data_IF_462954176645
#
_entry.id   IF_462954176645
#
_cell.length_a   1.000
_cell.length_b   1.000
_cell.length_c   1.000
_cell.angle_alpha   90.00
_cell.angle_beta   90.00
_cell.angle_gamma   90.00
#
_symmetry.space_group_name_H-M   'P 1'
#
loop_
_entity.id
_entity.type
_entity.pdbx_description
1 polymer ?
#
# COMPACT_ATOMS: atom_id res chain seq x y z
N UNK A 1 55.24 2.29 12.06
CA UNK A 1 54.34 3.09 12.62
C UNK A 1 52.98 3.58 11.52
N UNK A 2 53.27 4.50 10.97
CA UNK A 2 52.84 5.31 9.85
C UNK A 2 51.24 4.64 9.18
N UNK A 3 51.61 3.32 8.61
CA UNK A 3 51.23 2.72 7.94
C UNK A 3 49.51 1.94 8.31
N UNK A 4 49.92 1.68 9.35
CA UNK A 4 48.93 1.07 10.68
C UNK A 4 47.86 2.25 11.22
N UNK A 5 48.36 3.34 10.94
CA UNK A 5 47.45 4.51 11.43
C UNK A 5 47.22 4.95 10.16
N UNK A 6 47.31 4.92 8.87
CA UNK A 6 46.69 5.29 8.08
C UNK A 6 45.58 4.41 7.63
N UNK A 7 45.87 2.88 7.58
CA UNK A 7 44.75 1.96 7.33
C UNK A 7 43.45 1.89 8.49
N UNK A 8 44.06 3.07 9.96
CA UNK A 8 43.09 3.01 11.00
C UNK A 8 42.06 4.32 10.55
N UNK A 9 42.68 5.59 10.18
CA UNK A 9 41.37 6.78 9.57
C UNK A 9 41.13 6.00 8.00
N UNK A 10 42.05 5.23 7.00
CA UNK A 10 41.07 4.73 6.53
C UNK A 10 39.67 4.10 6.42
N UNK A 11 39.67 3.16 7.42
CA UNK A 11 38.37 2.49 7.99
C UNK A 11 37.52 3.38 8.91
N UNK A 12 37.66 4.24 9.24
CA UNK A 12 37.35 5.59 10.90
C UNK A 12 36.66 6.12 9.66
N UNK A 13 36.98 6.73 8.11
CA UNK A 13 36.13 7.23 7.32
C UNK A 13 35.35 6.38 6.57
N UNK A 14 35.62 5.53 6.03
CA UNK A 14 34.55 4.50 5.57
C UNK A 14 33.42 4.02 6.90
N UNK A 15 33.78 3.72 7.53
CA UNK A 15 32.62 3.69 9.33
C UNK A 15 31.61 5.04 8.94
N UNK A 16 32.59 6.09 8.62
CA UNK A 16 31.61 7.24 9.14
C UNK A 16 30.54 7.38 7.86
N UNK A 17 31.06 7.35 6.57
CA UNK A 17 30.38 7.44 5.47
C UNK A 17 29.25 6.76 5.68
N UNK A 18 29.23 5.21 5.84
CA UNK A 18 28.80 4.39 5.78
C UNK A 18 27.58 4.56 7.07
N UNK A 19 27.75 5.27 8.27
CA UNK A 19 26.83 5.45 9.12
C UNK A 19 25.97 6.66 8.74
N UNK A 20 27.20 7.93 8.00
CA UNK A 20 26.02 8.78 7.68
C UNK A 20 25.16 8.53 6.46
N UNK A 21 25.97 8.00 5.68
CA UNK A 21 24.30 7.07 4.50
C UNK A 21 23.66 6.18 5.26
N UNK A 22 23.34 5.62 6.02
CA UNK A 22 22.67 4.71 6.92
C UNK A 22 21.93 6.03 7.54
N UNK A 23 21.78 6.99 7.83
CA UNK A 23 21.03 7.81 9.36
C UNK A 23 20.55 8.80 7.44
N UNK A 24 21.74 8.86 6.29
CA UNK A 24 20.15 9.73 5.11
C UNK A 24 18.69 8.93 4.65
N UNK A 25 19.30 8.04 4.76
CA UNK A 25 18.83 6.81 4.17
C UNK A 25 17.31 6.61 5.28
N UNK A 26 17.43 6.84 6.18
CA UNK A 26 16.60 6.71 7.30
C UNK A 26 15.78 7.84 7.07
N UNK A 27 16.32 9.13 7.04
CA UNK A 27 15.46 9.66 6.91
C UNK A 27 14.49 10.24 5.72
N UNK A 28 15.27 9.57 4.48
CA UNK A 28 14.97 9.68 3.34
C UNK A 28 13.44 8.74 3.33
N UNK A 29 13.91 7.67 4.01
CA UNK A 29 12.37 6.75 3.77
C UNK A 29 11.67 6.92 4.69
N UNK A 30 11.96 7.68 5.99
CA UNK A 30 10.63 8.35 6.84
C UNK A 30 10.41 9.51 6.07
N UNK A 31 10.71 10.07 5.11
CA UNK A 31 10.09 11.46 4.43
C UNK A 31 8.57 10.41 3.28
N UNK A 32 9.51 9.29 2.44
CA UNK A 32 8.79 8.84 1.70
C UNK A 32 7.61 7.94 2.31
N UNK A 33 7.51 7.19 3.71
CA UNK A 33 6.89 6.79 4.15
C UNK A 33 5.80 8.28 4.34
N UNK A 34 6.26 9.54 5.32
CA UNK A 34 5.03 10.22 5.29
C UNK A 34 4.82 11.06 4.38
N UNK A 35 5.04 10.98 3.03
CA UNK A 35 4.50 11.77 1.63
C UNK A 35 3.72 10.62 0.92
N UNK A 36 4.24 8.76 0.96
CA UNK A 36 4.10 8.29 -0.28
C UNK A 36 2.93 7.54 0.40
N UNK A 37 2.98 7.57 1.85
CA UNK A 37 2.12 6.48 1.94
C UNK A 37 0.61 6.86 3.32
N UNK A 38 -0.46 6.25 3.49
CA UNK A 38 -1.36 6.37 4.27
C UNK A 38 -1.27 5.87 5.38
N UNK A 39 0.05 5.53 5.71
CA UNK A 39 0.08 4.23 6.81
C UNK A 39 -0.08 5.03 8.59
N UNK A 40 -0.03 6.43 8.40
CA UNK A 40 -0.32 7.00 9.53
C UNK A 40 -1.85 7.32 9.98
N UNK A 41 -2.85 7.50 8.40
CA UNK A 41 -4.41 7.64 8.09
C UNK A 41 -4.75 6.57 8.88
N UNK A 42 -3.98 5.32 8.93
CA UNK A 42 -4.27 3.49 9.43
C UNK A 42 -4.95 4.16 10.46
N UNK A 43 -4.83 5.09 11.86
CA UNK A 43 -4.97 5.06 13.05
C UNK A 43 -6.17 5.50 13.37
N UNK A 44 -6.17 6.58 12.01
CA UNK A 44 -7.61 7.37 12.51
C UNK A 44 -8.73 6.31 11.76
N UNK A 45 -8.57 5.49 10.70
CA UNK A 45 -9.43 4.29 10.29
C UNK A 45 -9.64 3.42 11.37
N UNK A 46 -8.68 2.85 12.51
CA UNK A 46 -8.66 2.23 13.63
C UNK A 46 -9.43 2.91 14.95
N UNK A 47 -9.32 4.15 14.94
CA UNK A 47 -10.28 4.85 16.03
C UNK A 47 -11.23 5.78 15.32
N UNK A 48 -11.42 5.65 14.26
CA UNK A 48 -12.83 6.20 13.90
C UNK A 48 -14.14 5.27 14.48
N UNK A 49 -14.70 5.66 15.19
CA UNK A 49 -15.98 5.35 15.64
C UNK A 49 -16.91 5.52 14.34
N UNK A 50 -18.06 4.52 14.15
CA UNK A 50 -19.04 4.87 13.31
C UNK A 50 -19.81 6.08 13.57
N UNK A 51 -20.03 6.87 12.38
CA UNK A 51 -21.05 8.43 12.91
C UNK A 51 -22.09 7.91 13.41
N UNK A 52 -22.81 8.41 14.47
CA UNK A 52 -24.02 8.39 14.93
C UNK A 52 -25.31 8.84 14.18
N UNK A 53 -25.36 9.03 13.10
CA UNK A 53 -26.00 9.14 11.58
C UNK A 53 -25.24 9.17 10.24
N UNK A 54 -25.73 8.53 9.49
CA UNK A 54 -25.05 8.35 7.73
C UNK A 54 -25.76 9.62 7.05
N UNK A 55 -24.82 9.90 6.20
CA UNK A 55 -24.93 11.09 4.93
C UNK A 55 -26.05 10.80 4.33
N UNK A 56 -27.17 11.20 4.25
CA UNK A 56 -28.29 10.76 3.80
C UNK A 56 -27.90 10.94 1.78
N UNK A 57 -27.98 9.80 1.09
CA UNK A 57 -27.46 10.00 -0.47
C UNK A 57 -26.56 8.78 -0.99
N UNK A 58 -25.63 8.99 -2.01
CA UNK A 58 -24.85 7.33 -2.71
C UNK A 58 -23.63 8.38 -2.39
N UNK A 59 -22.43 7.74 -2.32
CA UNK A 59 -21.18 8.10 -2.52
C UNK A 59 -20.64 7.53 -3.92
N UNK A 60 -20.24 7.79 -4.38
CA UNK A 60 -19.60 7.06 -5.92
C UNK A 60 -18.24 6.76 -5.98
N UNK A 61 -17.72 5.44 -5.80
CA UNK A 61 -16.21 5.37 -5.96
C UNK A 61 -16.42 4.86 -7.45
N UNK A 62 -15.01 5.47 -8.27
CA UNK A 62 -14.61 5.38 -9.41
C UNK A 62 -13.65 4.15 -9.14
N UNK A 63 -13.54 3.21 -9.76
CA UNK A 63 -12.61 2.23 -9.32
C UNK A 63 -13.16 1.54 -8.63
N UNK A 64 -13.07 -0.26 -9.05
CA UNK A 64 -13.12 -1.54 -8.17
C UNK A 64 -11.26 -2.08 -8.05
N UNK A 65 -10.27 -1.15 -8.44
CA UNK A 65 -9.23 -2.01 -7.72
C UNK A 65 -8.92 -2.28 -6.14
N UNK A 66 -7.91 -2.51 -5.68
CA UNK A 66 -7.82 -2.09 -4.09
C UNK A 66 -8.27 -1.02 -3.54
N UNK A 67 -7.49 0.28 -4.35
CA UNK A 67 -7.99 1.52 -3.37
C UNK A 67 -9.40 1.48 -3.36
N UNK A 68 -9.94 1.76 -4.61
CA UNK A 68 -11.56 1.41 -4.33
C UNK A 68 -12.47 0.89 -3.74
N UNK A 69 -11.95 -0.49 -3.79
CA UNK A 69 -12.76 -1.45 -2.79
C UNK A 69 -12.51 -0.75 -1.18
N UNK A 70 -11.05 -0.67 -0.73
CA UNK A 70 -10.98 0.37 0.41
C UNK A 70 -11.70 1.60 1.01
N UNK A 71 -11.76 2.08 -0.62
CA UNK A 71 -12.77 3.95 -0.22
C UNK A 71 -13.96 3.64 -0.32
N UNK A 72 -14.44 2.30 -0.50
CA UNK A 72 -15.71 2.04 -0.77
C UNK A 72 -16.26 1.40 0.37
N UNK A 73 -15.59 0.54 1.32
CA UNK A 73 -15.42 0.15 2.62
C UNK A 73 -15.64 1.47 3.74
N UNK A 74 -15.02 2.06 3.63
CA UNK A 74 -15.10 3.59 4.76
C UNK A 74 -16.04 4.03 4.00
N UNK A 75 -16.57 4.33 2.80
CA UNK A 75 -17.64 5.64 2.77
C UNK A 75 -18.93 4.55 3.15
N UNK A 76 -19.16 3.14 3.34
CA UNK A 76 -20.01 2.24 3.32
C UNK A 76 -20.29 2.70 5.11
N UNK A 77 -19.40 3.19 5.79
CA UNK A 77 -19.88 3.46 7.67
C UNK A 77 -20.28 5.40 7.53
N UNK A 78 -20.27 5.72 6.54
CA UNK A 78 -20.65 7.12 6.46
C UNK A 78 -21.62 7.60 5.84
N UNK A 79 -22.01 7.06 4.53
CA UNK A 79 -23.48 7.22 3.34
C UNK A 79 -23.80 5.98 3.64
N UNK A 80 -25.15 6.37 3.36
CA UNK A 80 -26.55 5.48 3.31
C UNK A 80 -26.29 4.28 2.14
N UNK A 81 -25.90 4.86 1.07
CA UNK A 81 -25.34 4.31 -0.04
C UNK A 81 -24.16 4.18 -0.69
N UNK A 82 -23.58 2.69 -1.04
CA UNK A 82 -21.91 3.16 -1.73
C UNK A 82 -21.96 2.34 -3.56
N UNK A 83 -21.85 2.99 -4.80
CA UNK A 83 -21.41 2.66 -5.33
C UNK A 83 -20.22 2.67 -6.00
N UNK A 84 -19.58 1.53 -6.59
CA UNK A 84 -18.53 1.30 -7.37
C UNK A 84 -19.13 0.93 -8.58
N UNK A 85 -17.95 2.07 -9.02
CA UNK A 85 -18.32 1.75 -10.68
C UNK A 85 -17.01 1.58 -11.11
N UNK A 86 -16.30 0.29 -11.86
CA UNK A 86 -15.36 -0.38 -12.22
C UNK A 86 -15.46 -0.10 -13.86
N UNK A 87 -15.19 0.61 -14.85
CA UNK A 87 -15.11 0.61 -16.15
C UNK A 87 -14.60 -0.54 -16.78
N UNK A 88 -13.68 -1.16 -16.24
CA UNK A 88 -12.59 -2.32 -16.76
C UNK A 88 -13.05 -3.47 -17.39
N UNK A 89 -13.75 -3.40 -18.49
CA UNK A 89 -14.76 -4.24 -18.84
C UNK A 89 -14.26 -5.96 -19.36
N UNK A 90 -13.14 -6.27 -19.05
CA UNK A 90 -12.24 -7.39 -18.92
C UNK A 90 -12.32 -8.45 -17.57
N UNK A 91 -13.42 -7.39 -16.64
CA UNK A 91 -13.46 -8.14 -15.48
C UNK A 91 -14.93 -9.41 -15.62
N UNK A 92 -15.21 -8.97 -17.13
CA UNK A 92 -16.86 -9.74 -17.65
C UNK A 92 -16.06 -11.03 -19.00
N UNK A 93 -14.84 -10.10 -19.29
CA UNK A 93 -14.03 -11.45 -20.54
C UNK A 93 -12.36 -12.05 -19.87
N UNK A 94 -13.06 -13.76 -20.46
CA UNK A 94 -11.49 -14.44 -20.04
C UNK A 94 -10.79 -14.07 -20.76
N UNK A 95 -10.07 -13.38 -20.21
CA UNK A 95 -8.30 -12.49 -21.00
C UNK A 95 -7.57 -13.70 -20.44
N UNK A 96 -7.11 -14.80 -20.85
CA UNK A 96 -6.09 -16.15 -20.56
C UNK A 96 -4.48 -15.41 -21.58
N UNK A 97 -4.69 -14.72 -21.68
CA UNK A 97 -3.41 -14.18 -22.38
C UNK A 97 -2.03 -14.17 -21.28
N UNK A 98 -1.13 -15.02 -21.29
CA UNK A 98 0.30 -15.09 -20.46
C UNK A 98 0.94 -14.24 -21.28
N UNK A 99 0.98 -14.05 -22.06
CA UNK A 99 1.98 -13.27 -23.17
C UNK A 99 2.04 -11.81 -23.09
N UNK A 100 2.85 -10.89 -22.86
CA UNK A 100 2.26 -9.35 -21.97
C UNK A 100 2.79 -8.61 -23.28
N UNK A 101 3.63 -9.09 -24.64
CA UNK A 101 3.61 -8.14 -25.59
C UNK A 101 2.72 -8.58 -27.04
N UNK A 102 1.71 -8.96 -26.67
CA UNK A 102 0.35 -9.08 -27.65
C UNK A 102 -0.54 -8.58 -27.03
N UNK A 103 -0.35 -8.33 -26.40
CA UNK A 103 -1.27 -6.62 -25.89
C UNK A 103 -1.68 -5.43 -26.36
N UNK A 104 -2.54 -5.44 -27.28
CA UNK A 104 -2.77 -4.96 -28.20
C UNK A 104 -3.47 -2.61 -27.09
N UNK A 105 -3.75 -2.93 -26.62
CA UNK A 105 -4.55 -2.00 -25.57
C UNK A 105 -3.29 -0.84 -24.54
N UNK A 106 -3.98 0.17 -24.70
CA UNK A 106 -2.93 1.16 -23.83
C UNK A 106 -3.09 1.35 -22.29
N UNK A 107 -3.88 0.36 -22.03
CA UNK A 107 -3.41 -0.13 -20.32
C UNK A 107 -2.87 -1.33 -20.34
N UNK A 108 -1.78 -0.94 -21.02
CA UNK A 108 -1.09 -2.64 -21.06
C UNK A 108 -0.68 -3.21 -18.99
N UNK A 109 -0.97 -4.16 -19.02
CA UNK A 109 -0.79 -4.87 -17.94
C UNK A 109 0.72 -4.65 -17.13
N UNK A 110 0.88 -3.63 -16.20
CA UNK A 110 1.96 -4.22 -15.55
C UNK A 110 2.42 -4.97 -14.53
N UNK A 111 2.77 -6.19 -14.78
CA UNK A 111 3.59 -7.19 -14.55
C UNK A 111 4.02 -7.20 -13.16
N UNK A 112 3.00 -7.49 -12.53
CA UNK A 112 3.05 -7.02 -10.87
C UNK A 112 4.25 -7.69 -10.02
N UNK A 113 4.70 -8.98 -10.55
CA UNK A 113 5.26 -9.41 -10.05
C UNK A 113 6.95 -8.99 -10.16
N UNK A 114 6.84 -8.66 -11.22
CA UNK A 114 8.12 -7.92 -11.30
C UNK A 114 8.53 -6.33 -10.85
N UNK A 115 7.58 -5.75 -10.39
CA UNK A 115 7.14 -4.71 -9.66
C UNK A 115 7.69 -4.83 -8.13
N UNK A 116 8.47 -4.08 -7.36
CA UNK A 116 8.69 -4.88 -6.13
C UNK A 116 6.99 -4.19 -5.23
N UNK A 117 6.57 -4.90 -5.46
CA UNK A 117 4.91 -4.35 -4.86
C UNK A 117 5.13 -4.31 -2.81
N UNK A 118 5.39 -2.69 -2.47
CA UNK A 118 4.96 -2.48 -0.91
C UNK A 118 3.67 -2.37 -0.90
N UNK A 119 2.98 -3.23 -1.51
CA UNK A 119 1.41 -3.57 -0.85
C UNK A 119 1.20 -4.34 -0.32
N UNK A 120 1.69 -5.18 -0.02
CA UNK A 120 1.30 -6.33 1.01
C UNK A 120 1.38 -6.23 2.68
N UNK A 121 2.36 -5.54 3.08
CA UNK A 121 2.36 -5.23 4.46
C UNK A 121 1.35 -4.11 4.72
N UNK A 122 1.00 -3.08 3.94
CA UNK A 122 -0.04 -1.91 3.98
C UNK A 122 -1.15 -2.86 3.63
N UNK A 123 -1.40 -3.75 2.90
CA UNK A 123 -2.78 -3.87 2.44
C UNK A 123 -2.97 -4.62 3.66
N UNK A 124 -1.73 -5.50 4.44
CA UNK A 124 -2.48 -6.61 5.69
C UNK A 124 -3.02 -5.81 7.04
N UNK A 125 -2.26 -4.35 7.40
CA UNK A 125 -2.66 -3.92 8.13
C UNK A 125 -4.04 -2.72 7.99
N UNK A 126 -4.49 -2.53 6.85
CA UNK A 126 -5.16 -2.00 6.37
C UNK A 126 -6.68 -2.52 6.39
N UNK A 127 -6.59 -4.30 5.98
CA UNK A 127 -7.26 -5.26 6.26
C UNK A 127 -8.10 -5.26 7.80
N UNK A 128 -6.87 -5.45 8.45
CA UNK A 128 -6.43 -5.86 9.99
C UNK A 128 -7.48 -4.50 11.02
N UNK A 129 -7.45 -3.27 10.13
CA UNK A 129 -7.81 -1.54 10.95
C UNK A 129 -9.59 -2.19 10.53
N UNK A 130 -9.78 -2.61 9.04
CA UNK A 130 -10.97 -2.52 9.14
C UNK A 130 -11.96 -3.54 9.38
N UNK A 131 -11.60 -4.30 9.55
CA UNK A 131 -11.98 -5.66 10.26
C UNK A 131 -11.59 -6.56 11.28
N UNK A 132 -11.47 -5.83 12.47
CA UNK A 132 -10.72 -5.83 13.39
C UNK A 132 -11.25 -7.12 14.13
N UNK A 133 -12.31 -7.53 14.09
CA UNK A 133 -12.69 -8.69 14.80
C UNK A 133 -12.93 -10.14 14.24
N UNK A 134 -12.89 -9.81 12.46
CA UNK A 134 -12.95 -11.12 11.82
C UNK A 134 -11.98 -11.90 10.91
N UNK A 135 -10.92 -10.67 10.48
CA UNK A 135 -9.39 -10.87 9.54
C UNK A 135 -8.45 -11.68 10.26
N UNK A 136 -8.26 -11.58 10.97
CA UNK A 136 -7.37 -12.68 12.27
C UNK A 136 -7.80 -14.04 11.88
N UNK A 137 -9.28 -14.36 11.81
CA UNK A 137 -9.61 -15.86 12.11
C UNK A 137 -9.57 -15.84 10.74
N UNK A 138 -10.22 -15.20 9.77
CA UNK A 138 -10.23 -16.07 8.20
C UNK A 138 -8.92 -15.78 8.00
N UNK A 139 -7.95 -15.10 8.51
CA UNK A 139 -6.54 -15.54 7.87
C UNK A 139 -5.92 -16.89 8.14
N UNK A 140 -6.48 -17.29 9.74
CA UNK A 140 -5.77 -18.36 10.20
C UNK A 140 -7.04 -19.72 9.09
N UNK A 141 -8.16 -19.79 8.98
CA UNK A 141 -8.62 -20.16 8.08
C UNK A 141 -8.36 -20.41 6.79
N UNK A 142 -7.50 -19.68 6.49
CA UNK A 142 -7.35 -19.70 4.68
C UNK A 142 -6.01 -20.37 4.63
N UNK A 143 -4.95 -20.59 5.24
CA UNK A 143 -3.83 -20.90 5.86
C UNK A 143 -2.37 -20.15 5.54
#
# INVERSE_FOLDING_TARGET
MHFLSFIGWLSAFFITICYVLRLAGRAFRAKLVLTETALFELEVLRRSGKPTARIPGTAIVAGGSIAGMLTARVCHDFFERVLIVEPEGWLFEDVETTTPWEISHKRSRLIQYLTFQGFQPIGYLILEALFPSSFSAEVKAGG
#
